data_IF_206854865546
#
_entry.id   IF_206854865546
#
_cell.length_a   1.000
_cell.length_b   1.000
_cell.length_c   1.000
_cell.angle_alpha   90.00
_cell.angle_beta   90.00
_cell.angle_gamma   90.00
#
_symmetry.space_group_name_H-M   'P 1'
#
loop_
_entity.id
_entity.type
_entity.pdbx_description
1 polymer ?
#
# COMPACT_ATOMS: atom_id res chain seq x y z
N UNK A 1 -0.76 -10.70 30.16
CA UNK A 1 -1.15 -9.93 28.88
C UNK A 1 0.09 -10.18 28.01
N UNK A 2 -0.72 -10.17 26.66
CA UNK A 2 0.49 -10.15 25.50
C UNK A 2 0.10 -9.09 24.89
N UNK A 3 1.34 -8.17 24.77
CA UNK A 3 1.61 -6.91 24.30
C UNK A 3 1.57 -7.00 22.93
N UNK A 4 0.30 -6.73 22.04
CA UNK A 4 -0.29 -7.67 21.05
C UNK A 4 0.81 -6.08 20.20
N UNK A 5 2.02 -6.40 19.31
CA UNK A 5 2.94 -5.35 18.89
C UNK A 5 1.86 -4.66 17.86
N UNK A 6 2.28 -3.56 17.40
CA UNK A 6 1.11 -2.39 16.62
C UNK A 6 1.20 -3.19 15.53
N UNK A 7 0.46 -3.31 14.79
CA UNK A 7 0.39 -3.74 13.06
C UNK A 7 0.56 -2.59 11.92
N UNK A 8 1.96 -2.16 12.74
CA UNK A 8 2.28 -1.13 11.94
C UNK A 8 2.68 -2.23 10.10
N UNK A 9 2.05 -1.81 8.81
CA UNK A 9 2.04 -1.81 7.64
C UNK A 9 3.50 -1.62 7.54
N UNK A 10 4.16 -2.70 6.62
CA UNK A 10 6.10 -2.18 6.47
C UNK A 10 5.97 -1.99 4.57
N UNK A 11 6.89 -1.87 4.24
CA UNK A 11 6.99 -0.92 2.72
C UNK A 11 8.39 -1.07 2.35
N UNK A 12 8.78 -1.73 1.43
CA UNK A 12 10.12 -1.61 0.54
C UNK A 12 9.73 -1.01 -0.91
N UNK A 13 10.59 -0.08 -0.95
CA UNK A 13 10.94 -0.12 -2.62
C UNK A 13 12.01 -1.40 -2.94
N UNK A 14 11.40 -1.67 -4.27
CA UNK A 14 12.30 -3.20 -4.74
C UNK A 14 13.13 -2.90 -5.83
N UNK A 15 14.13 -3.34 -6.06
CA UNK A 15 14.95 -3.05 -7.45
C UNK A 15 14.37 -3.21 -8.68
N UNK A 16 13.57 -4.68 -8.73
CA UNK A 16 12.46 -4.88 -9.58
C UNK A 16 11.73 -5.39 -9.17
N UNK A 17 10.25 -5.65 -9.54
CA UNK A 17 8.92 -5.98 -9.29
C UNK A 17 9.28 -7.22 -9.18
N UNK A 18 8.98 -7.96 -7.77
CA UNK A 18 9.15 -9.51 -8.12
C UNK A 18 8.10 -10.42 -8.81
N UNK A 19 8.66 -11.02 -9.40
CA UNK A 19 7.86 -12.69 -10.33
C UNK A 19 7.06 -13.07 -9.55
N UNK A 20 5.72 -13.70 -9.92
CA UNK A 20 4.91 -14.46 -9.16
C UNK A 20 5.25 -15.57 -8.52
N UNK A 21 6.58 -16.06 -9.08
CA UNK A 21 7.00 -17.44 -7.96
C UNK A 21 7.58 -16.58 -6.94
N UNK A 22 8.64 -15.55 -6.53
CA UNK A 22 8.99 -14.71 -6.14
C UNK A 22 7.76 -14.05 -4.73
N UNK A 23 7.09 -13.54 -5.28
CA UNK A 23 5.62 -13.00 -4.64
C UNK A 23 5.19 -13.99 -3.55
N UNK A 24 5.03 -15.15 -4.25
CA UNK A 24 4.56 -16.73 -3.81
C UNK A 24 5.37 -16.56 -2.48
N UNK A 25 6.86 -16.80 -2.43
CA UNK A 25 7.34 -17.42 -1.88
C UNK A 25 7.43 -16.11 -0.75
N UNK A 26 7.81 -15.13 -0.90
CA UNK A 26 7.58 -14.03 -0.14
C UNK A 26 6.21 -13.96 1.27
N UNK A 27 5.21 -14.62 0.10
CA UNK A 27 3.89 -14.50 1.10
C UNK A 27 3.92 -15.72 2.01
N UNK A 28 4.38 -16.36 1.69
CA UNK A 28 4.41 -18.04 2.23
C UNK A 28 5.33 -17.79 3.13
N UNK A 29 6.34 -16.94 3.31
CA UNK A 29 7.42 -16.33 4.00
C UNK A 29 6.62 -15.55 5.49
N UNK A 30 5.81 -14.48 5.07
CA UNK A 30 4.80 -14.10 5.89
C UNK A 30 4.13 -14.48 6.39
N UNK A 31 3.21 -15.71 6.01
CA UNK A 31 2.31 -16.52 6.74
C UNK A 31 2.98 -17.05 8.15
N UNK A 32 4.42 -17.70 7.97
CA UNK A 32 5.17 -18.11 9.27
C UNK A 32 5.25 -16.75 10.62
N UNK A 33 5.59 -15.71 10.39
CA UNK A 33 5.92 -14.44 11.19
C UNK A 33 4.75 -13.93 11.69
N UNK A 34 4.10 -13.34 10.58
CA UNK A 34 2.71 -12.74 10.51
C UNK A 34 1.54 -13.53 9.45
N UNK A 35 0.45 -13.94 11.19
CA UNK A 35 -0.69 -14.81 10.92
C UNK A 35 -1.25 -14.31 9.62
N UNK A 36 -1.71 -13.31 9.73
CA UNK A 36 -2.78 -12.23 8.53
C UNK A 36 -2.26 -11.22 7.65
N UNK A 37 -0.82 -11.06 7.91
CA UNK A 37 -0.43 -10.16 6.87
C UNK A 37 -0.45 -10.96 5.36
N UNK A 38 -0.42 -10.08 4.33
CA UNK A 38 -0.35 -10.38 3.04
C UNK A 38 0.26 -9.48 2.18
N UNK A 39 1.08 -9.83 1.19
CA UNK A 39 2.33 -9.08 0.20
C UNK A 39 1.10 -8.17 -0.56
N UNK A 40 1.08 -7.21 -0.80
CA UNK A 40 0.40 -6.21 -2.18
C UNK A 40 2.01 -5.52 -2.70
N UNK A 41 1.76 -5.78 -4.03
CA UNK A 41 2.57 -5.05 -5.19
C UNK A 41 1.53 -4.12 -5.82
N UNK A 42 2.49 -3.17 -5.48
CA UNK A 42 2.06 -1.64 -6.15
C UNK A 42 2.56 -1.00 -7.33
N UNK A 43 1.80 -1.05 -8.72
CA UNK A 43 2.34 -0.47 -9.65
C UNK A 43 1.20 0.36 -10.08
N UNK A 44 2.36 1.81 -11.08
CA UNK A 44 1.25 2.49 -11.39
C UNK A 44 1.21 2.06 -13.35
N UNK A 45 -0.14 2.13 -13.49
CA UNK A 45 -0.06 1.09 -15.08
C UNK A 45 -1.01 2.47 -15.85
N UNK A 46 -1.13 2.08 -17.12
CA UNK A 46 -1.68 3.12 -18.12
C UNK A 46 -3.13 1.96 -18.01
N UNK A 47 -4.22 2.96 -19.07
CA UNK A 47 -5.39 2.52 -19.40
C UNK A 47 -5.32 1.02 -20.07
N UNK A 48 -3.68 0.53 -20.67
CA UNK A 48 -3.88 -0.59 -21.18
C UNK A 48 -3.41 -1.37 -20.13
N UNK A 49 -3.53 -1.37 -18.91
CA UNK A 49 -2.98 -2.35 -17.51
C UNK A 49 -1.36 -2.09 -17.58
N UNK A 50 -0.52 -1.55 -18.32
CA UNK A 50 0.99 -1.56 -18.41
C UNK A 50 1.63 -0.74 -17.82
N UNK A 51 2.54 -1.16 -16.90
CA UNK A 51 3.27 -0.76 -16.17
C UNK A 51 4.24 1.08 -16.86
N UNK A 52 4.48 1.82 -15.99
CA UNK A 52 4.37 2.82 -16.54
C UNK A 52 5.27 3.87 -15.72
N UNK A 53 5.35 3.89 -14.56
CA UNK A 53 5.95 4.60 -13.99
C UNK A 53 6.92 3.54 -12.16
N UNK A 54 7.80 2.54 -13.14
CA UNK A 54 8.80 1.74 -11.88
C UNK A 54 9.28 2.78 -10.59
N UNK A 55 9.45 4.00 -10.83
CA UNK A 55 10.19 4.67 -9.91
C UNK A 55 9.16 4.85 -8.74
N UNK A 56 7.72 4.87 -8.84
CA UNK A 56 6.86 4.69 -7.72
C UNK A 56 6.07 3.26 -7.39
N UNK A 57 7.01 1.88 -8.00
CA UNK A 57 6.17 0.86 -7.60
C UNK A 57 6.73 0.83 -5.95
N UNK A 58 5.92 -0.09 -5.51
CA UNK A 58 6.38 -0.19 -4.06
C UNK A 58 5.77 -1.89 -3.68
N UNK A 59 6.26 -2.62 -2.55
CA UNK A 59 5.97 -3.56 -1.94
C UNK A 59 5.19 -3.23 -0.76
N UNK A 60 4.41 -3.79 -0.28
CA UNK A 60 3.42 -3.75 1.16
C UNK A 60 3.10 -4.43 1.73
N UNK A 61 3.57 -4.40 2.79
CA UNK A 61 2.84 -5.73 3.33
C UNK A 61 1.79 -5.49 4.25
N UNK A 62 0.06 -5.60 4.07
CA UNK A 62 -0.84 -5.03 4.66
C UNK A 62 -1.88 -5.69 4.78
N UNK A 63 -2.78 -5.52 5.68
CA UNK A 63 -4.05 -6.37 5.41
C UNK A 63 -5.33 -6.36 5.04
N UNK A 64 -5.16 -5.25 4.26
CA UNK A 64 -6.68 -4.67 3.45
C UNK A 64 -5.57 -4.28 2.35
N UNK A 65 -7.04 -4.14 1.18
CA UNK A 65 -5.95 -3.28 -0.30
C UNK A 65 -5.99 -1.84 0.26
N UNK A 66 -6.79 -1.23 0.65
CA UNK A 66 -7.36 0.36 1.47
C UNK A 66 -6.02 0.79 2.05
N UNK A 67 -5.31 -0.32 2.68
CA UNK A 67 -4.53 0.11 3.91
C UNK A 67 -2.98 0.04 2.93
N UNK A 68 -2.97 -0.95 1.91
CA UNK A 68 -1.68 -0.79 1.33
C UNK A 68 -2.58 0.11 0.12
N UNK A 69 -3.05 1.00 -0.83
CA UNK A 69 -2.91 1.65 -1.03
C UNK A 69 -2.91 3.33 -0.23
N UNK A 70 -3.66 3.36 1.01
CA UNK A 70 -2.80 4.47 1.86
C UNK A 70 -1.52 4.88 2.44
N UNK A 71 -0.73 3.55 2.18
CA UNK A 71 0.44 3.58 2.72
C UNK A 71 0.97 3.45 1.18
N UNK A 72 0.99 3.87 0.20
CA UNK A 72 1.11 3.51 -1.32
C UNK A 72 1.63 5.47 -1.56
N UNK A 73 -0.08 5.91 -1.03
CA UNK A 73 -0.39 7.16 -1.35
C UNK A 73 1.07 8.22 -0.48
N UNK A 74 0.88 8.14 0.87
CA UNK A 74 1.44 8.80 1.90
C UNK A 74 3.12 8.59 1.07
N UNK A 75 3.65 7.46 0.76
CA UNK A 75 4.63 7.25 -0.08
C UNK A 75 5.28 7.70 -1.00
N UNK A 76 3.86 7.79 -1.63
CA UNK A 76 4.79 8.86 -3.28
C UNK A 76 4.24 10.01 -2.92
N UNK A 77 3.38 10.58 -1.71
CA UNK A 77 3.59 12.30 -1.64
C UNK A 77 5.09 12.45 -1.02
N UNK A 78 4.74 11.96 0.11
CA UNK A 78 6.00 12.52 1.48
C UNK A 78 7.61 12.19 0.80
N UNK A 79 7.66 10.90 0.35
CA UNK A 79 9.27 10.28 -0.27
C UNK A 79 9.30 10.27 -1.53
N UNK A 80 8.39 10.24 -2.31
CA UNK A 80 8.53 10.57 -3.86
C UNK A 80 8.17 11.79 -4.51
N UNK A 81 8.05 13.02 -3.50
CA UNK A 81 7.32 13.70 -4.35
C UNK A 81 6.46 13.85 -5.27
N UNK A 82 5.74 13.05 -5.65
CA UNK A 82 4.88 12.98 -6.70
C UNK A 82 3.41 13.41 -6.84
N UNK A 83 3.28 13.97 -7.83
CA UNK A 83 1.90 14.66 -8.34
C UNK A 83 0.99 14.19 -9.32
N UNK A 84 -0.15 14.60 -9.16
CA UNK A 84 -1.41 14.35 -10.43
C UNK A 84 -1.56 13.10 -9.68
N UNK A 85 -2.66 12.67 -10.93
CA UNK A 85 -3.30 11.54 -10.73
C UNK A 85 -2.68 10.09 -11.48
N UNK A 86 -2.79 9.02 -11.18
CA UNK A 86 -2.15 7.54 -11.33
C UNK A 86 -3.40 6.50 -11.05
N UNK A 87 -3.12 5.48 -12.02
CA UNK A 87 -4.16 4.53 -12.00
C UNK A 87 -3.31 3.40 -11.15
N UNK A 88 -3.36 3.24 -10.42
CA UNK A 88 -2.29 2.07 -9.38
C UNK A 88 -2.88 0.76 -8.98
N UNK A 89 -2.28 -0.35 -10.11
CA UNK A 89 -2.37 -1.64 -10.10
C UNK A 89 -1.80 -2.21 -8.61
N UNK A 90 -2.89 -2.91 -7.74
CA UNK A 90 -2.69 -3.48 -6.92
C UNK A 90 -2.72 -4.87 -6.65
N UNK A 91 -2.16 -5.43 -7.01
CA UNK A 91 -1.82 -7.09 -6.76
C UNK A 91 -1.18 -8.20 -5.44
N UNK A 92 -2.51 -8.45 -5.06
CA UNK A 92 -2.19 -8.88 -3.69
C UNK A 92 -2.45 -10.55 -3.73
N UNK A 93 -0.77 -10.99 -2.95
CA UNK A 93 -0.62 -12.44 -2.89
C UNK A 93 -0.51 -12.85 -1.45
N UNK A 94 -1.93 -14.05 -1.73
CA UNK A 94 -2.35 -14.34 0.16
C UNK A 94 -1.48 -15.55 0.19
N UNK A 95 -1.06 -15.89 0.91
CA UNK A 95 -0.28 -16.98 1.10
C UNK A 95 -0.99 -18.09 0.91
N UNK A 96 -0.40 -19.65 0.63
CA UNK A 96 -1.22 -20.60 0.45
C UNK A 96 -1.93 -21.34 1.60
N UNK A 97 -3.07 -21.65 1.47
CA UNK A 97 -3.96 -22.28 2.22
C UNK A 97 -3.44 -23.43 2.59
N UNK A 98 -2.92 -24.14 2.04
CA UNK A 98 -2.30 -25.60 1.96
C UNK A 98 -1.13 -25.71 1.28
N UNK A 99 -0.25 -26.26 1.64
CA UNK A 99 1.38 -26.47 0.76
C UNK A 99 1.26 -26.98 -0.82
N UNK A 100 -0.18 -27.90 -0.77
CA UNK A 100 -0.03 -28.31 -2.26
C UNK A 100 -1.81 -27.83 -3.09
N UNK A 101 -2.06 -26.46 -2.64
CA UNK A 101 -2.89 -25.64 -3.40
C UNK A 101 -2.02 -24.13 -3.60
N UNK A 102 -2.59 -23.52 -4.55
CA UNK A 102 -1.86 -22.48 -5.62
C UNK A 102 -2.27 -21.33 -4.31
N UNK A 103 -0.79 -20.11 -4.22
CA UNK A 103 -2.01 -18.42 -3.98
C UNK A 103 -2.41 -18.34 -5.19
N UNK A 104 -3.88 -17.64 -4.36
CA UNK A 104 -4.90 -16.71 -5.21
C UNK A 104 -4.20 -15.38 -5.52
N UNK A 105 -3.73 -14.70 -6.35
CA UNK A 105 -3.58 -13.64 -6.79
C UNK A 105 -4.89 -13.02 -7.00
N UNK A 106 -4.76 -11.85 -6.64
CA UNK A 106 -6.12 -10.95 -6.62
C UNK A 106 -5.45 -9.29 -7.31
N UNK A 107 -5.67 -8.84 -8.67
CA UNK A 107 -5.25 -7.47 -9.24
C UNK A 107 -6.66 -6.62 -8.69
N UNK A 108 -6.32 -4.90 -8.17
CA UNK A 108 -7.23 -4.38 -8.89
C UNK A 108 -6.89 -3.18 -9.10
N UNK A 109 -7.37 -2.45 -9.86
CA UNK A 109 -6.80 -1.12 -10.41
C UNK A 109 -7.72 -0.15 -9.31
N UNK A 110 -7.18 1.12 -9.16
CA UNK A 110 -7.62 1.93 -8.00
C UNK A 110 -6.82 3.49 -8.76
N UNK A 111 -7.89 4.74 -8.74
CA UNK A 111 -7.33 5.81 -9.46
C UNK A 111 -7.56 5.99 -7.89
N UNK A 112 -6.03 7.15 -8.45
CA UNK A 112 -5.27 8.27 -7.03
C UNK A 112 -4.66 9.57 -7.30
N UNK A 113 -5.30 10.31 -7.04
CA UNK A 113 -5.14 11.94 -7.00
C UNK A 113 -4.61 11.85 -6.11
N UNK A 114 -3.50 12.34 -6.63
CA UNK A 114 -2.05 12.52 -5.18
C UNK A 114 -2.30 14.39 -4.89
N UNK A 115 -3.21 14.84 -5.88
CA UNK A 115 -3.20 16.71 -5.79
C UNK A 115 -3.97 17.13 -4.21
N UNK A 116 -5.21 15.42 -5.02
CA UNK A 116 -6.50 16.14 -3.83
C UNK A 116 -5.54 16.16 -2.29
N UNK A 117 -4.62 14.78 -2.15
CA UNK A 117 -4.57 14.78 -0.96
C UNK A 117 -3.98 15.68 -0.03
N UNK A 118 -2.91 16.41 -0.85
CA UNK A 118 -2.31 17.95 -0.33
C UNK A 118 -3.36 18.84 0.09
N UNK A 119 -4.66 18.98 -0.48
CA UNK A 119 -5.33 19.56 -0.03
C UNK A 119 -6.09 19.35 1.36
N UNK A 120 -6.46 18.38 1.11
CA UNK A 120 -7.02 17.37 2.44
C UNK A 120 -6.72 17.25 3.70
N UNK A 121 -5.54 17.37 3.70
CA UNK A 121 -4.31 17.57 4.95
C UNK A 121 -4.25 19.07 5.19
N UNK A 122 -4.12 20.32 4.64
CA UNK A 122 -3.99 21.08 4.77
C UNK A 122 -5.38 21.38 5.52
N UNK A 123 -6.24 21.07 5.01
CA UNK A 123 -7.75 21.42 5.72
C UNK A 123 -8.09 20.77 7.06
N UNK A 124 -7.60 19.58 7.78
CA UNK A 124 -7.53 19.05 8.72
C UNK A 124 -6.19 19.76 9.66
N UNK A 125 -5.75 20.32 9.07
CA UNK A 125 -4.43 20.98 9.77
C UNK A 125 -5.43 22.80 10.05
N UNK A 126 -5.90 23.24 9.57
CA UNK A 126 -6.48 24.26 9.68
C UNK A 126 -7.62 24.04 10.58
N UNK A 127 -8.53 22.94 10.71
CA UNK A 127 -9.72 22.73 11.25
C UNK A 127 -9.00 22.51 13.15
N UNK A 128 -8.19 21.87 13.12
CA UNK A 128 -7.38 21.75 14.66
C UNK A 128 -7.13 23.17 15.45
N UNK A 129 -6.65 24.19 14.09
CA UNK A 129 -6.59 25.71 14.92
C UNK A 129 -7.68 26.70 15.29
N UNK A 130 -8.72 26.02 14.83
CA UNK A 130 -10.03 27.22 15.24
C UNK A 130 -10.79 26.70 16.26
N UNK A 131 -10.62 25.47 16.97
CA UNK A 131 -11.71 25.18 18.37
C UNK A 131 -10.74 24.56 19.60
N UNK A 132 -9.64 26.19 19.57
CA UNK A 132 -9.42 26.28 21.00
C UNK A 132 -10.33 27.54 21.16
N UNK A 133 -11.42 27.26 22.66
CA UNK A 133 -12.10 28.06 22.67
C UNK A 133 -11.53 28.84 24.18
N UNK A 134 -10.98 30.24 23.44
CA UNK A 134 -10.38 31.06 24.30
C UNK A 134 -11.28 31.53 25.81
N UNK A 135 -11.34 30.64 27.00
CA UNK A 135 -11.87 31.01 28.26
C UNK A 135 -11.29 32.01 28.78
N UNK A 136 -12.11 33.65 28.64
CA UNK A 136 -11.99 34.03 29.84
C UNK A 136 -12.38 33.92 31.09
#
# INVERSE_FOLDING_TARGET
>A
MNKLLPRTARFSKPVRMPNRREREDIADGLKRHRRDARLVTCQVVDSQWEPVNPDLDLIVTAHSIDEARHVWERWAADVACAEGRYMLALTYTAPAAHPRTRPKEETTGVEVDLDRLDFEDDYEAHAHLETSPNTI
#
